data_IF_298996555756
#
_entry.id   IF_298996555756
#
_cell.length_a   1.000
_cell.length_b   1.000
_cell.length_c   1.000
_cell.angle_alpha   90.00
_cell.angle_beta   90.00
_cell.angle_gamma   90.00
#
_symmetry.space_group_name_H-M   'P 1'
#
loop_
_entity.id
_entity.type
_entity.pdbx_description
1 polymer ?
#
# COMPACT_ATOMS: atom_id res chain seq x y z
N UNK A 1 -23.14 -6.25 -11.67
CA UNK A 1 -23.06 -5.96 -10.21
C UNK A 1 -22.59 -6.63 -9.14
N UNK A 2 -21.17 -6.82 -8.35
CA UNK A 2 -20.37 -7.70 -8.01
C UNK A 2 -21.08 -6.67 -6.21
N UNK A 3 -22.17 -8.04 -5.52
CA UNK A 3 -22.30 -7.27 -4.01
C UNK A 3 -21.20 -7.49 -3.76
N UNK A 4 -20.76 -6.42 -2.93
CA UNK A 4 -19.42 -5.74 -2.00
C UNK A 4 -20.13 -6.52 -0.64
N UNK A 5 -19.89 -7.61 -0.33
CA UNK A 5 -20.18 -8.39 0.57
C UNK A 5 -18.71 -7.84 1.89
N UNK A 6 -19.69 -7.29 2.75
CA UNK A 6 -18.94 -6.53 4.07
C UNK A 6 -17.54 -7.89 4.56
N UNK A 7 -16.22 -8.34 3.76
CA UNK A 7 -15.79 -9.51 4.07
C UNK A 7 -14.54 -9.09 5.19
N UNK A 8 -14.77 -9.74 6.59
CA UNK A 8 -13.92 -9.62 7.84
C UNK A 8 -13.06 -10.89 6.97
N UNK A 9 -11.64 -10.78 7.32
CA UNK A 9 -9.93 -11.81 7.03
C UNK A 9 -10.10 -11.85 8.47
N UNK A 10 -9.69 -11.15 9.21
CA UNK A 10 -9.38 -10.80 10.91
C UNK A 10 -8.31 -11.77 10.93
N UNK A 11 -7.25 -12.08 10.33
CA UNK A 11 -5.68 -12.50 10.09
C UNK A 11 -5.16 -12.38 8.87
N UNK A 12 -5.03 -11.28 8.48
CA UNK A 12 -4.49 -10.61 7.71
C UNK A 12 -2.76 -10.45 7.86
N UNK A 13 -1.72 -11.22 7.25
CA UNK A 13 -0.61 -10.87 7.27
C UNK A 13 0.15 -11.09 6.14
N UNK A 14 1.40 -11.12 5.70
CA UNK A 14 2.15 -11.59 4.90
C UNK A 14 2.65 -12.81 4.33
N UNK A 15 2.68 -13.48 5.55
CA UNK A 15 2.66 -15.60 5.71
C UNK A 15 1.23 -15.71 5.21
N UNK A 16 0.16 -14.97 5.20
CA UNK A 16 -1.13 -15.89 4.85
C UNK A 16 -1.65 -15.17 3.65
N UNK A 17 -0.27 -14.78 2.68
CA UNK A 17 -0.71 -14.13 1.34
C UNK A 17 0.14 -15.07 0.50
N UNK A 18 -0.42 -16.24 -0.25
CA UNK A 18 0.52 -16.91 -0.80
C UNK A 18 0.43 -16.43 -2.47
N UNK A 19 1.57 -16.89 -3.19
CA UNK A 19 1.58 -16.49 -4.64
C UNK A 19 0.59 -17.83 -5.27
N UNK A 20 0.06 -17.92 -6.22
CA UNK A 20 -0.04 -19.28 -7.35
C UNK A 20 1.21 -19.15 -8.18
N UNK A 21 1.45 -19.97 -9.18
CA UNK A 21 2.27 -20.13 -10.46
C UNK A 21 2.44 -19.26 -11.21
N UNK A 22 1.35 -18.21 -11.37
CA UNK A 22 1.60 -17.15 -12.04
C UNK A 22 1.74 -15.74 -11.33
N UNK A 23 1.92 -15.41 -10.02
CA UNK A 23 2.10 -14.62 -9.33
C UNK A 23 1.27 -13.89 -9.20
N UNK A 24 -0.19 -14.54 -8.69
CA UNK A 24 -1.46 -13.60 -8.67
C UNK A 24 -1.29 -14.18 -6.72
N UNK A 25 -1.82 -12.97 -5.58
CA UNK A 25 -1.89 -13.31 -4.75
C UNK A 25 -3.29 -13.55 -4.54
N UNK A 26 -3.05 -14.71 -3.22
CA UNK A 26 -4.26 -15.25 -2.71
C UNK A 26 -3.87 -15.51 -1.63
N UNK A 27 -5.36 -14.93 -0.72
CA UNK A 27 -5.38 -15.00 1.40
C UNK A 27 -5.61 -16.18 1.43
N UNK A 28 -4.92 -17.14 2.09
CA UNK A 28 -5.19 -17.87 2.97
C UNK A 28 -5.68 -17.78 3.93
N UNK A 29 -6.46 -19.15 5.17
CA UNK A 29 -7.05 -18.90 6.45
C UNK A 29 -8.45 -17.83 6.60
N UNK A 30 -9.20 -17.57 5.45
CA UNK A 30 -9.96 -16.22 5.33
C UNK A 30 -10.75 -17.24 5.69
N UNK A 31 -11.28 -16.88 7.16
CA UNK A 31 -12.49 -16.83 7.63
C UNK A 31 -12.75 -17.86 8.69
N UNK A 32 -11.58 -18.21 8.92
CA UNK A 32 -11.36 -19.16 10.22
C UNK A 32 -11.42 -18.50 11.62
N UNK A 33 -11.54 -16.95 11.35
CA UNK A 33 -11.93 -16.48 12.45
C UNK A 33 -13.57 -16.44 13.31
N UNK A 34 -14.45 -16.90 12.13
CA UNK A 34 -15.25 -17.17 12.12
C UNK A 34 -15.27 -18.46 13.13
N UNK A 35 -15.00 -19.60 12.69
CA UNK A 35 -15.32 -20.69 13.65
C UNK A 35 -14.51 -20.88 14.63
N UNK A 36 -13.43 -20.21 15.01
CA UNK A 36 -12.20 -20.91 15.85
C UNK A 36 -12.97 -20.00 17.77
N UNK A 37 -12.74 -20.66 18.77
CA UNK A 37 -13.29 -20.89 19.50
C UNK A 37 -12.08 -19.81 20.20
N UNK A 38 -12.97 -19.23 21.57
CA UNK A 38 -12.54 -18.27 22.30
C UNK A 38 -10.81 -18.35 22.48
N UNK A 39 -10.02 -19.53 22.88
CA UNK A 39 -8.62 -19.67 22.60
C UNK A 39 -7.80 -19.66 21.56
N UNK A 40 -8.87 -20.29 20.43
CA UNK A 40 -7.69 -20.09 19.23
C UNK A 40 -8.25 -18.65 18.67
N UNK A 41 -9.00 -18.09 19.21
CA UNK A 41 -8.79 -16.46 18.54
C UNK A 41 -7.94 -15.55 19.27
N UNK A 42 -7.66 -15.86 20.55
CA UNK A 42 -6.74 -15.25 21.11
C UNK A 42 -5.22 -15.50 20.78
N UNK A 43 -5.08 -16.64 20.47
CA UNK A 43 -3.76 -17.15 20.03
C UNK A 43 -3.83 -16.25 18.78
N UNK A 44 -4.64 -16.09 17.93
CA UNK A 44 -4.46 -15.66 16.40
C UNK A 44 -3.99 -13.89 16.64
N UNK A 45 -4.89 -13.22 17.82
CA UNK A 45 -4.64 -12.02 18.18
C UNK A 45 -3.28 -11.51 18.34
N UNK A 46 -3.12 -12.73 19.90
CA UNK A 46 -1.67 -12.26 20.54
C UNK A 46 -0.65 -12.90 19.01
N UNK A 47 -0.75 -13.54 18.29
CA UNK A 47 0.45 -13.95 16.50
C UNK A 47 0.51 -12.85 16.19
N UNK A 48 -0.41 -12.24 15.74
CA UNK A 48 -0.85 -10.84 14.73
C UNK A 48 -0.29 -9.47 15.64
N UNK A 49 -0.13 -9.76 16.89
CA UNK A 49 -0.26 -8.86 17.01
C UNK A 49 1.87 -9.02 17.55
N UNK A 50 2.19 -10.10 17.90
CA UNK A 50 3.88 -10.20 18.10
C UNK A 50 4.86 -9.99 16.41
N UNK A 51 3.55 -10.23 15.15
CA UNK A 51 4.13 -9.99 14.07
C UNK A 51 3.65 -8.77 13.48
N UNK A 52 3.62 -7.82 14.56
CA UNK A 52 3.42 -6.18 14.11
C UNK A 52 2.26 -6.12 13.12
N UNK A 53 1.02 -6.94 12.86
CA UNK A 53 0.27 -6.38 11.62
C UNK A 53 -1.04 -6.22 12.53
N UNK A 54 -0.71 -6.06 13.87
CA UNK A 54 -2.22 -6.28 14.89
C UNK A 54 -2.38 -4.95 15.14
N UNK A 55 -3.59 -4.07 14.56
CA UNK A 55 -4.36 -2.56 14.80
C UNK A 55 -4.68 -2.37 16.19
N UNK A 56 -4.12 -0.99 17.21
CA UNK A 56 -3.97 -0.74 18.18
C UNK A 56 -4.92 -1.58 19.03
N UNK A 57 -6.33 -0.88 18.03
CA UNK A 57 -7.75 -1.13 18.84
C UNK A 57 -7.96 -2.81 18.98
N UNK A 58 -7.37 -3.51 18.12
CA UNK A 58 -7.47 -5.12 18.20
C UNK A 58 -7.50 -5.84 19.42
N UNK A 59 -7.66 -5.80 20.40
CA UNK A 59 -7.36 -6.17 21.39
C UNK A 59 -7.84 -7.78 21.94
N UNK A 60 -9.12 -7.49 20.96
CA UNK A 60 -10.21 -9.21 21.25
C UNK A 60 -10.86 -9.34 20.31
N UNK A 61 -11.41 -10.24 19.51
CA UNK A 61 -12.07 -11.09 18.57
C UNK A 61 -13.17 -9.53 18.45
N UNK A 62 -13.99 -9.59 19.35
CA UNK A 62 -15.12 -8.78 19.00
C UNK A 62 -14.67 -7.19 18.53
N UNK A 63 -13.10 -6.46 18.28
CA UNK A 63 -13.21 -5.64 18.31
C UNK A 63 -12.74 -5.60 16.91
N UNK A 64 -12.43 -6.97 16.08
CA UNK A 64 -12.28 -6.96 14.82
C UNK A 64 -13.28 -6.35 13.23
N UNK A 65 -12.46 -5.42 12.63
CA UNK A 65 -13.90 -4.87 12.01
C UNK A 65 -12.98 -4.88 10.29
N UNK A 66 -13.49 -4.57 9.46
CA UNK A 66 -13.07 -3.76 7.79
C UNK A 66 -11.70 -3.21 8.34
N UNK A 67 -11.80 -2.37 9.76
CA UNK A 67 -10.71 -1.53 9.91
C UNK A 67 -9.47 -1.65 10.41
N UNK A 68 -9.63 -3.07 11.18
CA UNK A 68 -8.62 -3.80 11.56
C UNK A 68 -7.66 -4.76 10.55
N UNK A 69 -9.14 -5.05 9.47
CA UNK A 69 -8.14 -5.56 8.28
C UNK A 69 -7.51 -4.21 7.36
N UNK A 70 -8.25 -3.14 7.20
CA UNK A 70 -6.79 -2.24 6.71
C UNK A 70 -5.64 -1.64 7.33
N UNK A 71 -5.85 -1.75 8.48
CA UNK A 71 -4.92 -1.67 9.50
C UNK A 71 -3.54 -2.66 9.03
N UNK A 72 -3.87 -3.74 8.79
CA UNK A 72 -3.05 -4.82 8.79
C UNK A 72 -2.67 -4.88 7.31
N UNK A 73 -3.72 -4.38 6.14
CA UNK A 73 -2.70 -4.32 4.73
C UNK A 73 -2.13 -3.08 4.41
N UNK A 74 -1.65 -2.07 5.15
CA UNK A 74 -1.49 -0.79 5.69
C UNK A 74 0.03 -1.58 5.90
N UNK A 75 0.18 -2.17 7.05
CA UNK A 75 1.22 -2.60 7.49
C UNK A 75 2.37 -3.40 6.20
N UNK A 76 1.33 -4.28 5.31
CA UNK A 76 1.94 -5.17 5.04
C UNK A 76 2.37 -4.36 3.16
N UNK A 77 1.44 -3.49 2.78
CA UNK A 77 2.29 -2.39 2.07
C UNK A 77 3.64 -1.53 2.73
N UNK A 78 3.50 -1.17 4.11
CA UNK A 78 5.10 -0.70 4.48
C UNK A 78 5.85 -1.83 4.14
N UNK A 79 5.68 -2.59 4.59
CA UNK A 79 6.53 -4.65 4.77
C UNK A 79 7.23 -4.08 3.44
N UNK A 80 6.70 -4.23 2.76
CA UNK A 80 6.72 -4.66 0.56
C UNK A 80 7.52 -3.10 0.38
N UNK A 81 7.10 -1.68 1.07
CA UNK A 81 7.87 -1.11 0.43
C UNK A 81 9.36 -0.28 0.73
N UNK A 82 9.16 -0.97 1.89
CA UNK A 82 10.77 -0.59 2.78
C UNK A 82 11.34 -1.87 3.41
N UNK A 83 10.96 -2.99 2.46
CA UNK A 83 11.81 -4.50 3.28
C UNK A 83 12.15 -4.52 4.32
N UNK A 84 11.36 -3.97 5.34
CA UNK A 84 11.21 -4.50 6.85
C UNK A 84 10.25 -5.66 7.74
N UNK A 85 10.37 -5.88 8.38
CA UNK A 85 9.89 -6.78 8.98
C UNK A 85 8.95 -6.41 10.16
N UNK A 86 8.16 -6.12 9.97
CA UNK A 86 7.01 -5.81 10.95
C UNK A 86 7.17 -6.33 12.27
N UNK A 87 7.48 -7.25 11.86
CA UNK A 87 8.08 -8.18 14.02
C UNK A 87 9.13 -7.37 14.50
N UNK A 88 10.32 -6.38 13.50
CA UNK A 88 11.35 -6.57 14.29
C UNK A 88 11.07 -5.03 14.35
N UNK A 89 11.35 -4.13 15.64
CA UNK A 89 11.48 -3.22 16.36
C UNK A 89 12.31 -2.60 15.57
N UNK A 90 12.52 -1.18 14.51
CA UNK A 90 13.61 -0.54 13.88
C UNK A 90 13.41 0.73 14.71
N UNK A 91 15.09 1.21 15.30
CA UNK A 91 15.18 2.28 15.98
C UNK A 91 14.27 2.43 17.16
N UNK A 92 14.00 1.17 17.67
CA UNK A 92 12.92 0.91 18.56
C UNK A 92 11.49 1.07 18.68
N UNK A 93 11.14 1.28 17.86
CA UNK A 93 10.05 2.07 16.84
C UNK A 93 9.05 0.59 16.38
N UNK A 94 7.97 0.39 16.42
CA UNK A 94 7.30 -0.45 15.18
C UNK A 94 7.50 0.33 14.12
N UNK A 95 7.29 -0.79 13.12
CA UNK A 95 7.35 0.02 11.49
C UNK A 95 6.09 1.05 11.28
N UNK A 96 5.09 0.93 11.68
CA UNK A 96 4.25 2.43 11.10
C UNK A 96 4.96 3.40 11.89
N UNK A 97 5.44 3.30 12.74
CA UNK A 97 6.42 4.34 13.89
C UNK A 97 7.35 4.68 12.83
N UNK A 98 8.18 3.70 12.98
CA UNK A 98 9.73 4.46 12.44
C UNK A 98 9.35 4.87 10.92
N UNK A 99 8.08 4.57 10.03
CA UNK A 99 8.16 5.06 8.45
C UNK A 99 7.24 6.45 8.82
N UNK A 100 6.39 6.54 10.25
CA UNK A 100 5.90 7.96 10.41
C UNK A 100 7.03 8.85 10.93
N UNK A 101 8.03 8.25 11.60
CA UNK A 101 8.83 9.40 12.05
C UNK A 101 10.14 10.30 11.11
N UNK A 102 10.38 9.21 9.69
CA UNK A 102 11.04 9.36 8.78
C UNK A 102 10.70 10.86 7.74
N UNK A 103 8.88 10.33 7.88
CA UNK A 103 8.33 11.17 6.80
C UNK A 103 8.40 12.43 7.89
N UNK A 104 7.96 12.43 8.96
CA UNK A 104 7.84 13.72 9.49
C UNK A 104 9.02 14.65 9.64
N UNK A 105 10.09 14.11 9.90
CA UNK A 105 11.38 14.69 9.10
C UNK A 105 11.72 15.05 8.02
N UNK A 106 11.85 14.77 6.78
CA UNK A 106 11.83 15.18 6.04
C UNK A 106 11.59 13.76 4.65
N UNK A 107 10.43 13.85 3.94
CA UNK A 107 10.25 12.96 2.79
C UNK A 107 11.12 12.58 2.04
N UNK A 108 11.92 11.46 2.75
CA UNK A 108 12.96 10.72 2.21
C UNK A 108 12.82 9.51 1.36
N UNK A 109 13.68 9.42 0.51
CA UNK A 109 14.16 7.74 -0.28
C UNK A 109 14.20 7.09 0.25
N UNK A 110 14.97 6.98 1.89
CA UNK A 110 15.56 5.88 3.27
C UNK A 110 14.52 5.26 3.37
N UNK A 111 13.47 5.40 3.00
CA UNK A 111 12.52 4.87 3.25
C UNK A 111 12.29 3.62 2.82
N UNK A 112 12.47 3.19 1.49
CA UNK A 112 12.10 2.45 0.65
C UNK A 112 13.24 1.53 0.44
N UNK A 113 12.73 0.33 -0.05
CA UNK A 113 14.01 -0.75 0.06
C UNK A 113 14.88 -0.27 -1.30
N UNK A 114 16.12 -0.82 -1.19
CA UNK A 114 17.44 -0.48 -2.40
C UNK A 114 16.93 -1.27 -3.64
N UNK A 115 16.13 -2.00 -3.83
CA UNK A 115 16.35 -2.91 -4.75
C UNK A 115 14.65 -2.19 -5.74
N UNK A 116 13.62 -1.30 -5.23
CA UNK A 116 12.94 -0.49 -5.29
C UNK A 116 13.46 0.81 -5.85
N UNK A 117 14.43 1.26 -5.51
CA UNK A 117 14.94 2.53 -5.49
C UNK A 117 15.91 2.15 -6.97
N UNK A 118 16.18 1.01 -7.65
CA UNK A 118 16.98 0.81 -8.69
C UNK A 118 15.87 1.99 -9.83
N UNK A 119 14.92 1.60 -9.87
CA UNK A 119 13.65 2.43 -10.94
C UNK A 119 13.15 3.16 -10.41
N UNK A 120 13.29 3.68 -9.33
CA UNK A 120 13.22 5.22 -8.67
C UNK A 120 12.58 6.28 -9.80
N UNK A 121 13.29 6.25 -10.87
CA UNK A 121 13.03 7.50 -11.35
C UNK A 121 12.05 7.05 -12.90
N UNK A 122 11.11 6.07 -12.78
CA UNK A 122 10.20 5.95 -13.02
C UNK A 122 9.10 5.51 -12.55
N UNK A 123 9.20 5.26 -11.54
CA UNK A 123 8.04 4.89 -10.48
C UNK A 123 7.92 5.64 -9.00
N UNK A 124 8.75 6.63 -8.81
CA UNK A 124 8.70 7.39 -7.69
C UNK A 124 7.72 7.82 -7.04
N UNK A 125 6.68 8.46 -8.13
CA UNK A 125 5.57 9.15 -7.34
C UNK A 125 4.65 8.16 -7.60
N UNK A 126 4.47 6.79 -7.99
CA UNK A 126 3.56 5.91 -7.61
C UNK A 126 4.16 5.47 -5.70
N UNK A 127 5.43 5.34 -5.79
CA UNK A 127 5.60 4.82 -4.25
C UNK A 127 5.82 5.78 -4.02
N UNK A 128 5.95 6.76 -3.40
CA UNK A 128 5.39 7.96 -2.54
C UNK A 128 4.21 7.91 -2.42
N UNK A 129 2.94 8.09 -3.56
CA UNK A 129 1.20 8.18 -3.77
C UNK A 129 1.22 6.53 -2.64
N UNK A 130 1.61 5.46 -3.06
CA UNK A 130 1.81 4.22 -2.21
C UNK A 130 1.94 4.30 -0.66
N UNK A 131 3.18 4.84 -0.16
CA UNK A 131 3.36 5.18 1.31
C UNK A 131 2.63 6.21 1.82
N UNK A 132 1.93 7.36 1.30
CA UNK A 132 1.02 7.84 1.83
C UNK A 132 -0.16 7.20 2.01
N UNK A 133 -1.03 6.45 1.11
CA UNK A 133 -2.02 5.65 1.12
C UNK A 133 -1.74 4.73 2.47
N UNK A 134 -0.75 4.00 2.41
CA UNK A 134 -0.14 3.01 3.73
C UNK A 134 0.07 3.83 4.91
N UNK A 135 0.15 4.98 4.83
CA UNK A 135 0.03 5.55 6.24
C UNK A 135 -1.39 5.92 6.58
N UNK A 136 -1.88 6.21 5.82
CA UNK A 136 -3.49 6.71 5.85
C UNK A 136 -3.88 5.37 6.48
N UNK A 137 -3.53 4.11 6.13
CA UNK A 137 -4.14 3.09 6.73
C UNK A 137 -3.72 2.38 8.06
N UNK A 138 -2.70 2.70 8.25
CA UNK A 138 -2.07 2.41 9.76
C UNK A 138 -2.58 3.68 10.32
N UNK A 139 -3.65 4.08 10.58
CA UNK A 139 -3.65 5.15 11.38
C UNK A 139 -4.41 4.77 12.61
N UNK A 140 -3.82 4.82 14.00
CA UNK A 140 -4.18 4.44 15.12
C UNK A 140 -5.76 4.92 15.16
N UNK A 141 -6.46 5.83 15.06
CA UNK A 141 -7.77 6.23 14.73
C UNK A 141 -8.33 5.19 13.74
N UNK A 142 -9.28 4.49 13.66
CA UNK A 142 -9.74 3.36 12.85
C UNK A 142 -11.09 4.47 12.45
N UNK A 143 -11.09 5.58 12.39
CA UNK A 143 -11.87 6.25 11.90
C UNK A 143 -11.40 7.14 11.05
N UNK A 144 -10.24 7.56 11.32
CA UNK A 144 -9.29 8.13 9.74
C UNK A 144 -8.57 7.27 8.79
N UNK A 145 -8.64 5.59 9.36
CA UNK A 145 -8.58 4.66 8.09
C UNK A 145 -9.15 5.04 6.92
N UNK A 146 -8.86 4.92 5.86
CA UNK A 146 -10.11 4.84 4.39
C UNK A 146 -10.97 3.55 4.31
N UNK A 147 -11.61 3.25 3.96
CA UNK A 147 -12.81 2.24 3.56
C UNK A 147 -11.99 1.05 2.56
N UNK A 148 -11.90 -0.01 2.62
CA UNK A 148 -11.00 -0.88 1.91
C UNK A 148 -11.46 -0.57 0.46
N UNK A 149 -12.67 0.06 0.01
CA UNK A 149 -12.77 -0.08 -1.19
C UNK A 149 -12.15 1.29 -2.03
N UNK A 150 -11.68 2.40 -0.79
CA UNK A 150 -11.07 3.46 -0.98
C UNK A 150 -9.89 2.93 -1.37
N UNK A 151 -9.40 2.06 -0.62
CA UNK A 151 -7.88 1.80 -0.59
C UNK A 151 -7.77 1.25 -2.19
N UNK A 152 -8.51 -0.15 -2.27
CA UNK A 152 -8.18 -0.70 -3.97
C UNK A 152 -8.22 0.32 -4.85
N UNK A 153 -9.14 1.41 -4.72
CA UNK A 153 -9.30 2.47 -6.15
C UNK A 153 -8.80 3.59 -5.88
N UNK A 154 -7.73 3.92 -4.57
CA UNK A 154 -6.53 4.15 -4.75
C UNK A 154 -5.73 3.61 -5.45
N UNK A 155 -5.02 2.65 -5.00
CA UNK A 155 -4.02 1.75 -5.63
C UNK A 155 -4.20 1.30 -6.99
N UNK A 156 -5.55 1.37 -7.52
CA UNK A 156 -5.78 1.07 -9.28
C UNK A 156 -5.46 2.71 -9.55
N UNK A 157 -5.56 3.79 -9.04
CA UNK A 157 -5.51 4.82 -9.64
C UNK A 157 -4.36 5.10 -9.77
N UNK A 158 -3.22 4.49 -8.39
CA UNK A 158 -1.49 5.00 -8.79
C UNK A 158 -1.21 4.06 -9.55
N UNK A 159 -1.53 3.24 -10.00
CA UNK A 159 -1.27 1.70 -11.19
C UNK A 159 -1.55 2.06 -12.88
N UNK A 160 -2.51 3.46 -12.36
CA UNK A 160 -2.44 3.74 -14.12
C UNK A 160 -1.65 4.57 -14.26
N UNK A 161 -0.65 3.83 -15.70
CA UNK A 161 -0.26 4.92 -16.61
C UNK A 161 -1.11 5.80 -17.45
N UNK A 162 -0.53 7.25 -16.92
CA UNK A 162 -1.22 8.01 -17.14
C UNK A 162 -1.32 8.36 -18.93
N UNK A 163 -2.54 8.51 -19.68
CA UNK A 163 -2.46 8.49 -21.07
C UNK A 163 -1.61 8.82 -21.42
N UNK A 164 -0.23 9.49 -22.00
CA UNK A 164 0.48 9.92 -22.48
C UNK A 164 0.26 11.10 -23.26
N UNK A 165 0.58 12.37 -23.06
CA UNK A 165 0.89 13.10 -24.17
C UNK A 165 0.97 12.67 -25.45
N UNK A 166 0.38 12.38 -26.60
CA UNK A 166 0.82 12.25 -27.73
C UNK A 166 0.92 13.26 -28.06
N UNK A 167 2.61 14.11 -28.05
CA UNK A 167 3.32 14.81 -29.01
C UNK A 167 3.72 14.10 -29.88
N UNK A 168 3.16 13.56 -30.89
CA UNK A 168 3.92 13.68 -32.24
C UNK A 168 3.02 14.32 -33.04
N UNK A 169 3.42 14.75 -34.07
CA UNK A 169 5.00 14.93 -34.93
C UNK A 169 5.07 16.59 -35.93
N UNK A 170 6.38 16.34 -36.36
CA UNK A 170 6.78 18.12 -36.77
C UNK A 170 6.63 18.48 -38.06
N UNK A 171 7.26 19.40 -38.33
CA UNK A 171 7.32 20.38 -39.01
C UNK A 171 7.26 19.72 -40.51
N UNK A 172 6.89 20.34 -41.32
CA UNK A 172 7.10 20.45 -42.95
C UNK A 172 7.71 22.50 -43.20
N UNK A 173 9.36 22.09 -43.26
CA UNK A 173 10.00 23.49 -43.98
C UNK A 173 9.87 23.45 -45.16
N UNK A 174 9.40 24.08 -45.84
CA UNK A 174 10.13 25.01 -47.06
C UNK A 174 10.51 26.43 -47.11
N UNK A 175 12.13 26.58 -47.05
CA UNK A 175 12.62 27.60 -47.52
C UNK A 175 12.23 27.84 -48.77
N UNK A 176 12.27 29.59 -48.70
CA UNK A 176 12.46 30.08 -50.32
C UNK A 176 12.42 31.84 -49.52
N UNK A 177 13.70 32.40 -49.73
CA UNK A 177 13.79 33.52 -49.51
C UNK A 177 14.22 34.21 -51.34
N UNK A 178 13.95 35.29 -51.07
CA UNK A 178 14.18 36.77 -52.31
C UNK A 178 12.97 37.45 -53.14
N UNK A 179 13.80 37.90 -53.59
CA UNK A 179 13.05 39.49 -53.48
C UNK A 179 12.11 40.48 -54.13
N UNK A 180 11.65 41.55 -53.80
CA UNK A 180 10.71 42.44 -54.59
C UNK A 180 11.80 43.00 -55.60
N UNK A 181 10.79 42.89 -56.84
CA UNK A 181 11.10 44.44 -57.61
C UNK A 181 10.03 45.47 -58.20
N UNK A 182 10.54 46.78 -58.62
CA UNK A 182 9.58 47.97 -58.31
C UNK A 182 9.07 47.74 -59.95
N UNK A 183 7.99 48.73 -60.51
CA UNK A 183 7.56 49.27 -60.90
C UNK A 183 6.02 49.78 -60.69
#
# INVERSE_FOLDING_TARGET
MLSTTKKLYGNLTSSNILLDEHNNPKIADVGLSRLMTSTASTNVIATAGTMGYRAPEFSKLKNASTKTDVFSLGVIILELLTGKSPSEATDGLDLPQWVASIVKEEWTNEVFDVELMRDASNIGDELLNTLKLALHCVDPSPAARPEAQQVVQKLEEIVKPEPGDVSTAPASGNDGAAPPPAS
#
